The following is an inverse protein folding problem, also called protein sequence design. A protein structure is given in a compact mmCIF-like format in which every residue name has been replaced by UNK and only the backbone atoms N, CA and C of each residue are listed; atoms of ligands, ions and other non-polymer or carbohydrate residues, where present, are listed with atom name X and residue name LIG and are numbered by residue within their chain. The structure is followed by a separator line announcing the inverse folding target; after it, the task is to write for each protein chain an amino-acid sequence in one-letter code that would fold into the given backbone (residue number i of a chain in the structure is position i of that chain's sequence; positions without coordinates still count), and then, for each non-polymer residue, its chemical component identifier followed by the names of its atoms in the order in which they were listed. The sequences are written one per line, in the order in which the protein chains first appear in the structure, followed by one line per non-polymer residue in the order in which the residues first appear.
data_IF_209112267402
#
_entry.id   IF_209112267402
#
_cell.length_a   1.000
_cell.length_b   1.000
_cell.length_c   1.000
_cell.angle_alpha   90.00
_cell.angle_beta   90.00
_cell.angle_gamma   90.00
#
_symmetry.space_group_name_H-M   'P 1'
#
loop_
_entity.id
_entity.type
_entity.pdbx_description
1 polymer ?
#
# COMPACT_ATOMS: atom_id res chain seq x y z
N UNK A 1 5.59 -2.17 -42.33
CA UNK A 1 5.03 -2.33 -40.79
C UNK A 1 4.62 -3.66 -40.66
N UNK A 2 4.46 -4.42 -41.91
CA UNK A 2 3.63 -5.84 -41.41
C UNK A 2 4.34 -7.14 -41.50
N UNK A 3 5.57 -7.13 -42.06
CA UNK A 3 6.89 -8.14 -41.37
C UNK A 3 6.90 -8.42 -39.82
N UNK A 4 6.73 -7.68 -38.90
CA UNK A 4 7.12 -7.68 -37.57
C UNK A 4 5.84 -8.06 -36.77
N UNK A 5 5.23 -8.11 -37.91
CA UNK A 5 3.62 -8.84 -36.90
C UNK A 5 3.17 -10.05 -37.51
N UNK A 6 3.71 -10.27 -38.74
CA UNK A 6 4.32 -11.67 -39.45
C UNK A 6 4.92 -12.93 -38.64
N UNK A 7 6.37 -11.93 -37.72
CA UNK A 7 7.48 -13.27 -37.04
C UNK A 7 6.47 -13.15 -36.18
N UNK A 8 5.40 -12.39 -35.33
CA UNK A 8 4.89 -12.56 -33.76
C UNK A 8 3.96 -14.05 -34.44
N UNK A 9 3.46 -13.73 -34.94
CA UNK A 9 1.89 -14.47 -35.66
C UNK A 9 2.49 -16.27 -36.08
N UNK A 10 3.81 -16.26 -36.00
CA UNK A 10 4.19 -17.54 -36.76
C UNK A 10 4.60 -18.41 -35.66
N UNK A 11 4.66 -17.91 -34.27
CA UNK A 11 5.36 -18.76 -32.96
C UNK A 11 4.12 -19.22 -32.58
N UNK A 12 3.36 -18.55 -32.25
CA UNK A 12 2.19 -18.59 -30.91
C UNK A 12 1.12 -19.39 -32.14
N UNK A 13 0.39 -19.02 -33.13
CA UNK A 13 -0.04 -20.14 -34.30
C UNK A 13 0.45 -21.41 -34.26
N UNK A 14 1.86 -21.19 -34.82
CA UNK A 14 2.22 -22.69 -34.96
C UNK A 14 2.55 -23.62 -33.79
N UNK A 15 2.54 -23.37 -32.60
CA UNK A 15 2.47 -24.12 -31.27
C UNK A 15 1.07 -24.57 -31.15
N UNK A 16 -0.09 -23.69 -31.47
CA UNK A 16 -1.34 -23.82 -30.94
C UNK A 16 -1.31 -24.79 -31.67
N UNK A 17 -1.46 -25.21 -33.63
CA UNK A 17 -1.93 -25.70 -34.29
C UNK A 17 -0.83 -27.18 -33.85
N UNK A 18 -0.12 -27.55 -33.63
CA UNK A 18 0.43 -28.55 -33.51
C UNK A 18 0.57 -29.03 -32.17
N UNK A 19 -0.27 -28.49 -30.89
CA UNK A 19 -1.07 -28.46 -30.05
C UNK A 19 -2.48 -29.89 -30.08
N UNK A 20 -3.23 -28.60 -31.18
CA UNK A 20 -4.47 -29.39 -31.60
C UNK A 20 -4.08 -30.39 -32.71
N UNK A 21 -2.94 -30.66 -33.35
CA UNK A 21 -3.12 -31.68 -34.08
C UNK A 21 -2.69 -33.14 -33.35
N UNK A 22 -1.55 -32.75 -32.33
CA UNK A 22 -1.41 -33.83 -30.73
C UNK A 22 -2.48 -33.81 -30.48
N UNK A 23 -3.33 -33.35 -29.86
CA UNK A 23 -4.63 -33.78 -29.59
C UNK A 23 -5.56 -34.46 -30.06
N UNK A 24 -5.88 -34.14 -31.65
CA UNK A 24 -6.23 -34.66 -32.74
C UNK A 24 -6.14 -35.95 -33.01
N UNK A 25 -4.33 -36.40 -32.97
CA UNK A 25 -4.20 -37.84 -33.19
C UNK A 25 -4.41 -38.70 -31.72
N UNK A 26 -4.85 -38.31 -30.78
CA UNK A 26 -5.48 -38.79 -29.76
C UNK A 26 -6.62 -39.02 -29.51
N UNK A 27 -7.73 -40.33 -31.22
CA UNK A 27 -8.77 -40.47 -31.12
C UNK A 27 -8.64 -41.89 -29.51
N UNK A 28 -9.32 -41.31 -28.87
CA UNK A 28 -9.94 -41.78 -27.33
C UNK A 28 -11.43 -41.74 -27.84
N UNK A 29 -11.49 -42.64 -29.00
CA UNK A 29 -13.01 -43.02 -29.47
C UNK A 29 -12.85 -44.78 -28.91
N UNK A 30 -13.36 -45.25 -27.96
CA UNK A 30 -14.40 -46.53 -28.06
C UNK A 30 -13.79 -47.32 -26.63
N UNK A 31 -15.02 -47.51 -25.86
CA UNK A 31 -15.99 -48.60 -25.42
C UNK A 31 -15.40 -49.87 -24.64
N UNK A 32 -13.91 -49.93 -24.84
CA UNK A 32 -13.19 -51.36 -24.04
C UNK A 32 -12.70 -51.32 -23.01
N UNK A 33 -12.71 -51.62 -21.88
CA UNK A 33 -12.01 -51.77 -20.51
C UNK A 33 -11.06 -52.19 -20.30
N UNK A 34 -10.46 -53.08 -21.08
CA UNK A 34 -9.07 -53.89 -21.27
C UNK A 34 -8.19 -52.51 -21.32
N UNK A 35 -8.24 -51.82 -22.44
CA UNK A 35 -7.32 -50.58 -23.20
C UNK A 35 -7.32 -49.78 -21.98
N UNK A 36 -7.53 -49.44 -20.90
CA UNK A 36 -7.16 -47.73 -20.01
C UNK A 36 -5.99 -48.19 -19.49
N UNK A 37 -5.40 -49.16 -19.35
CA UNK A 37 -4.15 -49.19 -18.91
C UNK A 37 -3.29 -49.04 -20.39
N UNK A 38 -3.37 -49.23 -21.15
CA UNK A 38 -2.07 -48.73 -22.22
C UNK A 38 -2.79 -47.13 -23.11
N UNK A 39 -3.84 -46.65 -22.59
CA UNK A 39 -4.37 -45.39 -22.84
C UNK A 39 -3.64 -43.98 -21.92
N UNK A 40 -3.66 -45.17 -20.31
CA UNK A 40 -2.96 -44.24 -19.53
C UNK A 40 -1.77 -44.76 -19.63
N UNK A 41 -1.08 -45.15 -19.96
CA UNK A 41 0.48 -45.36 -20.36
C UNK A 41 1.33 -44.14 -21.58
N UNK A 42 -0.19 -44.29 -22.65
CA UNK A 42 0.16 -43.19 -23.31
C UNK A 42 -0.92 -42.04 -23.54
N UNK A 43 -1.44 -41.91 -21.81
CA UNK A 43 -1.53 -40.18 -21.88
C UNK A 43 -0.19 -40.03 -21.04
N UNK A 44 0.27 -40.67 -20.14
CA UNK A 44 1.42 -40.06 -19.23
C UNK A 44 2.91 -39.66 -20.33
N UNK A 45 2.79 -40.69 -21.37
CA UNK A 45 3.73 -40.54 -22.59
C UNK A 45 3.75 -39.10 -23.00
N UNK A 46 2.46 -39.23 -23.49
CA UNK A 46 1.78 -37.51 -24.30
C UNK A 46 1.91 -36.47 -23.42
N UNK A 47 1.57 -36.67 -22.02
CA UNK A 47 1.57 -35.50 -20.87
C UNK A 47 3.29 -35.38 -20.50
N UNK A 48 4.19 -36.42 -20.71
CA UNK A 48 5.80 -36.14 -20.67
C UNK A 48 5.71 -35.12 -21.94
N UNK A 49 6.12 -35.81 -23.53
CA UNK A 49 5.94 -34.84 -24.47
C UNK A 49 5.70 -33.41 -24.34
N UNK A 50 4.16 -33.34 -23.82
CA UNK A 50 3.75 -31.63 -23.74
C UNK A 50 4.45 -30.90 -22.88
N UNK A 51 4.92 -31.68 -21.28
CA UNK A 51 5.89 -30.95 -20.64
C UNK A 51 7.16 -30.31 -21.18
N UNK A 52 7.86 -31.03 -21.95
CA UNK A 52 9.07 -31.56 -22.80
C UNK A 52 9.04 -29.93 -23.71
N UNK A 53 8.00 -30.35 -24.56
CA UNK A 53 7.66 -29.07 -25.65
C UNK A 53 7.39 -27.45 -25.06
N UNK A 54 7.09 -27.64 -23.38
CA UNK A 54 7.05 -26.49 -23.12
C UNK A 54 7.73 -25.91 -22.09
N UNK A 55 8.76 -26.82 -21.96
CA UNK A 55 10.10 -26.49 -21.04
C UNK A 55 10.74 -25.95 -22.23
N UNK A 56 10.60 -26.58 -23.52
CA UNK A 56 12.03 -26.32 -24.81
C UNK A 56 11.05 -24.74 -25.07
N UNK A 57 9.86 -24.75 -24.96
CA UNK A 57 9.79 -23.26 -25.80
C UNK A 57 9.82 -22.13 -24.74
N UNK A 58 9.22 -22.36 -23.10
CA UNK A 58 9.46 -21.52 -22.08
C UNK A 58 11.59 -21.04 -22.46
N UNK A 59 12.46 -22.20 -22.49
CA UNK A 59 13.73 -21.79 -22.55
C UNK A 59 14.04 -21.25 -23.99
N UNK A 60 13.72 -21.75 -24.65
CA UNK A 60 13.89 -20.33 -26.07
C UNK A 60 13.23 -19.58 -26.02
N UNK A 61 11.93 -18.63 -25.42
CA UNK A 61 12.19 -17.68 -25.43
C UNK A 61 12.75 -16.98 -24.49
N UNK A 62 12.84 -17.41 -23.54
CA UNK A 62 13.77 -17.32 -22.42
C UNK A 62 15.23 -16.87 -22.53
N UNK A 63 15.92 -17.22 -23.35
CA UNK A 63 16.87 -17.21 -24.17
C UNK A 63 16.80 -16.11 -25.46
N UNK A 64 15.70 -15.95 -26.49
CA UNK A 64 15.37 -15.23 -27.12
C UNK A 64 15.18 -13.92 -26.73
N UNK A 65 14.52 -13.65 -25.34
CA UNK A 65 14.53 -12.86 -25.01
C UNK A 65 16.08 -12.03 -23.73
N UNK A 66 16.73 -13.37 -24.01
CA UNK A 66 18.23 -12.71 -23.81
C UNK A 66 19.27 -11.94 -24.26
N UNK A 67 19.18 -12.47 -25.80
CA UNK A 67 19.86 -12.36 -27.20
C UNK A 67 19.26 -11.15 -27.55
N UNK A 68 17.86 -11.00 -27.73
CA UNK A 68 17.16 -10.05 -28.90
C UNK A 68 16.90 -8.63 -28.16
N UNK A 69 16.64 -8.68 -26.83
CA UNK A 69 16.52 -7.44 -25.92
C UNK A 69 17.77 -7.20 -25.33
N UNK A 70 18.44 -5.99 -25.71
CA UNK A 70 19.36 -5.25 -24.96
C UNK A 70 19.91 -5.54 -23.55
N UNK A 71 20.90 -5.84 -23.11
CA UNK A 71 21.15 -6.53 -22.07
C UNK A 71 21.23 -5.03 -20.74
N UNK A 72 20.60 -3.62 -21.67
CA UNK A 72 21.04 -2.13 -20.99
C UNK A 72 19.29 -1.85 -19.84
N UNK A 73 18.35 -2.75 -19.78
CA UNK A 73 17.63 -2.13 -18.54
C UNK A 73 17.65 -3.30 -17.55
N UNK A 74 18.82 -3.87 -17.42
CA UNK A 74 19.00 -4.18 -15.78
C UNK A 74 18.68 -2.84 -14.85
N UNK A 75 17.30 -2.28 -14.99
CA UNK A 75 16.86 -1.40 -14.03
C UNK A 75 17.49 -0.90 -12.94
N UNK A 76 18.65 0.05 -12.93
CA UNK A 76 19.77 -0.18 -11.93
C UNK A 76 18.94 -0.11 -10.99
N UNK A 77 19.44 -0.42 -9.58
CA UNK A 77 19.11 -0.79 -8.47
C UNK A 77 18.91 0.52 -7.81
N UNK A 78 19.57 1.78 -7.91
CA UNK A 78 19.82 2.73 -7.46
C UNK A 78 18.71 3.51 -8.17
N UNK A 79 18.82 3.34 -9.09
CA UNK A 79 17.67 3.99 -9.91
C UNK A 79 16.08 3.73 -9.66
N UNK A 80 15.90 2.28 -9.27
CA UNK A 80 14.82 1.92 -8.46
C UNK A 80 14.52 2.73 -7.32
N UNK A 81 15.52 2.40 -6.45
CA UNK A 81 15.59 2.90 -4.92
C UNK A 81 15.27 4.88 -4.96
N UNK A 82 15.37 5.65 -5.90
CA UNK A 82 15.53 6.81 -6.30
C UNK A 82 13.87 6.64 -6.82
N UNK A 83 13.62 6.22 -7.58
CA UNK A 83 12.43 6.22 -7.90
C UNK A 83 11.11 5.88 -6.83
N UNK A 84 11.37 5.03 -6.08
CA UNK A 84 10.87 4.54 -4.41
C UNK A 84 10.91 5.49 -3.62
N UNK A 85 11.87 5.99 -3.74
CA UNK A 85 12.05 7.30 -2.89
C UNK A 85 10.92 8.54 -3.37
N UNK A 86 11.43 8.78 -4.79
CA UNK A 86 10.13 9.88 -4.79
C UNK A 86 8.65 9.00 -5.19
N UNK A 87 8.27 7.82 -5.03
CA UNK A 87 6.95 7.65 -4.80
C UNK A 87 6.21 7.67 -3.44
N UNK A 88 7.30 7.32 -2.34
CA UNK A 88 6.55 7.64 -0.72
C UNK A 88 6.98 8.91 -0.71
N UNK A 89 7.80 9.84 -1.19
CA UNK A 89 7.38 11.21 -1.25
C UNK A 89 5.94 11.67 -1.74
N UNK A 90 6.05 11.22 -2.55
CA UNK A 90 4.74 12.27 -3.49
C UNK A 90 3.20 10.96 -2.42
N UNK A 91 3.37 9.85 -2.24
CA UNK A 91 2.42 9.43 -1.66
C UNK A 91 2.25 9.99 -0.24
N UNK A 92 3.56 10.43 0.60
CA UNK A 92 3.08 11.10 1.59
C UNK A 92 2.55 12.35 1.75
N UNK A 93 2.77 13.19 0.74
CA UNK A 93 2.38 14.96 0.23
C UNK A 93 0.69 14.48 -0.53
N UNK A 94 0.81 13.34 -1.13
CA UNK A 94 -0.95 13.04 -1.23
C UNK A 94 -1.85 12.65 -0.30
N UNK A 95 -1.16 11.96 0.35
CA UNK A 95 -2.19 11.73 1.74
C UNK A 95 -2.14 12.89 2.60
N UNK A 96 -1.26 13.76 2.90
CA UNK A 96 -1.04 15.17 3.59
C UNK A 96 -2.56 15.68 2.79
N UNK A 97 -2.36 16.32 1.70
CA UNK A 97 -3.27 16.96 0.92
C UNK A 97 -4.71 16.36 1.50
N UNK A 98 -4.77 14.82 1.00
CA UNK A 98 -6.18 14.26 1.05
C UNK A 98 -6.56 14.63 2.55
N UNK A 99 -6.07 14.58 3.49
CA UNK A 99 -6.59 14.83 5.03
C UNK A 99 -6.78 15.65 5.24
N UNK A 100 -6.30 16.84 4.36
CA UNK A 100 -6.39 18.21 4.95
C UNK A 100 -8.03 19.14 3.67
N UNK A 101 -7.96 18.18 2.92
CA UNK A 101 -9.15 18.70 1.74
C UNK A 101 -10.24 17.41 3.18
N UNK A 102 -9.89 16.34 3.37
CA UNK A 102 -11.00 16.20 3.91
C UNK A 102 -11.65 16.58 5.36
N UNK A 103 -10.66 17.46 6.03
CA UNK A 103 -10.65 18.48 7.12
C UNK A 103 -11.59 19.75 6.52
N UNK A 104 -10.70 20.12 5.55
CA UNK A 104 -12.02 21.42 4.96
C UNK A 104 -13.17 20.87 4.01
N UNK A 105 -13.36 19.97 4.15
CA UNK A 105 -14.83 18.87 4.11
C UNK A 105 -15.81 19.56 5.37
N UNK A 106 -14.93 18.58 6.27
CA UNK A 106 -15.73 18.39 7.51
C UNK A 106 -16.26 20.17 7.85
N UNK A 107 -15.12 20.77 7.71
CA UNK A 107 -15.46 22.31 8.43
C UNK A 107 -16.80 22.54 7.63
N UNK A 108 -16.61 22.88 6.19
CA UNK A 108 -17.44 22.90 5.35
C UNK A 108 -19.37 22.60 5.51
N UNK A 109 -18.83 20.60 5.46
CA UNK A 109 -20.11 20.47 6.10
C UNK A 109 -20.78 21.19 7.24
N UNK A 110 -19.81 21.04 8.57
CA UNK A 110 -20.18 21.88 9.89
C UNK A 110 -20.82 22.99 9.67
N UNK A 111 -20.33 23.68 9.10
CA UNK A 111 -20.53 25.50 8.74
C UNK A 111 -22.00 25.16 7.87
N UNK A 112 -22.11 24.41 6.69
CA UNK A 112 -23.04 24.02 6.51
C UNK A 112 -24.60 23.46 7.64
N UNK A 113 -24.52 22.92 8.19
CA UNK A 113 -25.56 22.50 8.95
C UNK A 113 -25.78 23.51 10.09
N UNK A 114 -24.93 24.33 10.35
CA UNK A 114 -24.83 25.38 11.61
C UNK A 114 -25.79 26.22 10.16
N UNK A 115 -25.54 26.83 9.12
CA UNK A 115 -26.39 27.91 8.06
C UNK A 115 -27.61 27.41 8.03
N UNK A 116 -28.10 26.11 7.71
CA UNK A 116 -29.34 25.08 8.29
C UNK A 116 -30.05 25.64 9.64
N UNK A 117 -29.50 25.35 9.99
CA UNK A 117 -29.72 25.24 11.62
C UNK A 117 -30.36 26.86 12.26
N UNK A 118 -29.57 27.90 11.32
CA UNK A 118 -29.93 29.23 11.92
C UNK A 118 -30.47 30.01 10.97
N UNK A 119 -31.12 29.29 9.37
CA UNK A 119 -32.04 29.78 8.73
C UNK A 119 -33.69 29.20 9.05
N UNK A 120 -33.43 27.93 9.52
CA UNK A 120 -34.71 27.40 10.27
C UNK A 120 -35.28 27.98 11.45
N UNK A 121 -34.07 28.34 12.47
CA UNK A 121 -34.39 29.49 13.52
C UNK A 121 -35.09 30.35 13.19
N UNK A 122 -34.34 31.25 11.96
CA UNK A 122 -35.21 32.61 11.60
C UNK A 122 -36.39 32.37 10.98
N UNK A 123 -36.58 31.03 10.12
CA UNK A 123 -37.92 30.72 9.69
C UNK A 123 -39.36 31.06 10.69
N UNK A 124 -38.72 30.47 11.79
CA UNK A 124 -39.83 30.11 13.22
C UNK A 124 -39.98 31.07 13.56
N UNK A 125 -39.18 32.21 14.00
CA UNK A 125 -39.33 33.70 14.54
C UNK A 125 -40.13 34.74 13.65
N UNK A 126 -39.36 34.63 12.17
CA UNK A 126 -40.46 35.32 11.58
C UNK A 126 -41.85 34.97 11.62
N UNK A 127 -42.33 33.13 11.37
CA UNK A 127 -44.13 32.72 11.73
C UNK A 127 -44.30 33.70 13.16
N UNK A 128 -43.25 33.69 14.14
CA UNK A 128 -43.92 33.52 15.50
C UNK A 128 -44.25 35.47 14.90
N UNK A 129 -43.12 35.93 14.25
CA UNK A 129 -43.32 37.63 14.54
C UNK A 129 -44.91 38.13 13.78
N UNK A 130 -44.60 36.97 12.68
CA UNK A 130 -45.84 37.72 11.73
C UNK A 130 -47.66 37.03 12.25
N UNK A 131 -47.07 36.19 13.14
CA UNK A 131 -48.71 35.86 13.86
C UNK A 131 -49.11 36.65 15.13
N UNK A 132 -47.74 37.50 15.69
CA UNK A 132 -47.85 38.45 16.63
C UNK A 132 -47.99 39.66 16.53
N UNK A 133 -48.10 39.99 15.11
CA UNK A 133 -48.11 41.05 14.24
C UNK A 133 -50.05 40.94 13.65
N UNK A 134 -50.04 39.77 13.71
CA UNK A 134 -51.63 39.73 13.34
C UNK A 134 -52.41 39.97 14.22
N UNK A 135 -52.37 39.44 15.59
CA UNK A 135 -52.76 39.64 16.72
C UNK A 135 -52.80 41.05 17.55
N UNK A 136 -51.61 41.57 16.93
CA UNK A 136 -51.58 42.70 17.31
C UNK A 136 -52.90 43.60 16.56
N UNK A 137 -52.84 43.56 15.29
CA UNK A 137 -53.35 44.15 14.10
C UNK A 137 -55.21 43.88 14.39
N UNK A 138 -55.24 42.53 15.55
CA UNK A 138 -56.51 42.41 15.86
C UNK A 138 -57.00 42.84 17.12
N UNK A 139 -55.91 43.06 18.27
CA UNK A 139 -56.28 43.77 19.30
C UNK A 139 -55.94 45.06 18.67
N UNK A 140 -55.17 46.00 17.97
CA UNK A 140 -55.96 47.54 17.44
C UNK A 140 -57.02 47.37 17.31
N UNK A 141 -57.79 47.02 16.24
CA UNK A 141 -58.77 46.87 15.56
C UNK A 141 -60.28 46.75 16.56
N UNK A 142 -59.56 45.84 18.08
CA UNK A 142 -60.76 45.50 19.32
C UNK A 142 -60.53 46.51 20.14
N UNK A 143 -59.73 47.41 20.27
CA UNK A 143 -59.30 48.54 21.06
C UNK A 143 -60.06 49.81 20.41
N UNK A 144 -59.44 49.72 18.99
CA UNK A 144 -60.43 51.02 18.60
C UNK A 144 -62.04 50.98 18.21
N UNK A 145 -62.57 49.64 18.29
CA UNK A 145 -64.21 49.19 18.26
C UNK A 145 -63.93 49.00 19.62
N UNK A 146 -63.84 49.23 21.03
CA UNK A 146 -63.98 49.84 22.05
C UNK A 146 -63.27 51.07 22.48
N UNK A 147 -62.79 51.70 21.98
CA UNK A 147 -62.70 52.78 22.21
C UNK A 147 -63.61 53.99 21.11
N UNK A 148 -64.36 53.43 20.03
CA UNK A 148 -64.96 54.15 19.17
C UNK A 148 -66.50 53.98 19.52
N UNK A 149 -66.40 52.90 20.31
CA UNK A 149 -67.74 52.08 20.58
C UNK A 149 -68.96 52.86 21.56
N UNK A 150 -70.27 52.58 21.54
CA UNK A 150 -71.12 53.34 22.21
C UNK A 150 -71.21 53.52 23.90
N UNK A 151 -69.93 52.84 24.70
CA UNK A 151 -69.74 52.71 26.07
C UNK A 151 -68.28 53.62 26.12
N UNK A 152 -67.74 53.84 25.47
CA UNK A 152 -66.02 53.98 25.56
C UNK A 152 -65.94 55.48 26.66
N UNK A 153 -67.18 56.28 26.79
CA UNK A 153 -66.91 57.35 28.02
C UNK A 153 -66.63 57.12 29.40
N UNK A 154 -67.01 55.59 29.83
CA UNK A 154 -66.84 55.03 31.14
C UNK A 154 -64.91 54.19 31.40
N UNK A 155 -64.54 53.89 30.00
CA UNK A 155 -63.14 53.25 30.01
C UNK A 155 -62.40 54.66 29.81
N UNK A 156 -62.24 55.49 28.97
CA UNK A 156 -61.42 56.48 29.45
C UNK A 156 -61.06 57.21 30.17
N UNK A 157 -61.76 56.96 31.26
CA UNK A 157 -61.92 57.73 32.55
C UNK A 157 -61.04 56.56 33.76
N UNK A 158 -61.47 55.61 33.31
CA UNK A 158 -60.60 54.59 34.09
C UNK A 158 -59.03 54.49 33.25
N UNK A 159 -58.66 54.40 32.56
CA UNK A 159 -57.50 54.14 32.13
C UNK A 159 -56.46 55.35 32.90
N UNK A 160 -57.15 56.55 32.57
CA UNK A 160 -56.56 57.55 33.13
C UNK A 160 -56.06 57.50 34.32
N UNK A 161 -56.81 57.40 35.48
CA UNK A 161 -56.98 56.65 36.84
C UNK A 161 -55.81 55.75 36.79
N UNK A 162 -55.74 54.54 36.44
CA UNK A 162 -54.80 54.02 36.73
C UNK A 162 -53.35 54.37 36.22
N UNK A 163 -52.87 54.81 34.95
CA UNK A 163 -52.03 55.90 34.67
C UNK A 163 -51.25 56.63 36.26
N UNK A 164 -52.48 57.17 36.36
CA UNK A 164 -52.07 58.29 37.70
C UNK A 164 -51.55 57.25 38.95
N UNK A 165 -52.25 55.92 39.07
CA UNK A 165 -51.91 55.07 40.33
C UNK A 165 -50.81 54.43 40.50
N UNK A 166 -49.59 54.25 38.91
CA UNK A 166 -48.43 54.20 39.09
C UNK A 166 -47.97 52.69 39.85
N UNK A 167 -49.05 51.56 39.58
CA UNK A 167 -48.93 50.33 40.13
C UNK A 167 -47.94 49.07 38.95
N UNK A 168 -46.13 49.61 38.62
CA UNK A 168 -45.91 49.12 37.88
C UNK A 168 -44.34 49.47 39.37
N UNK A 169 -43.96 48.41 39.88
CA UNK A 169 -42.41 48.22 40.55
C UNK A 169 -42.87 46.94 41.17
N UNK A 170 -42.49 45.61 40.51
CA UNK A 170 -41.95 44.76 41.31
C UNK A 170 -40.32 45.37 42.35
N UNK A 171 -40.47 45.49 43.18
CA UNK A 171 -39.36 46.27 44.15
C UNK A 171 -38.14 45.98 43.30
N UNK A 172 -37.54 47.44 42.88
CA UNK A 172 -36.07 46.92 42.95
C UNK A 172 -35.18 46.52 43.64
N UNK A 173 -35.89 46.68 45.08
CA UNK A 173 -34.91 45.88 46.18
C UNK A 173 -34.98 44.35 45.98
N UNK A 174 -36.07 43.55 45.61
CA UNK A 174 -36.16 42.43 44.99
C UNK A 174 -35.50 41.44 44.56
N UNK A 175 -35.42 42.43 43.00
CA UNK A 175 -34.51 42.30 41.77
C UNK A 175 -33.01 42.28 42.28
N UNK A 176 -32.56 43.23 42.62
CA UNK A 176 -30.82 43.52 43.33
C UNK A 176 -30.96 42.07 44.55
N UNK A 177 -31.49 41.55 45.38
CA UNK A 177 -31.06 40.24 45.96
C UNK A 177 -31.12 38.90 45.32
N UNK A 178 -32.13 39.00 43.94
CA UNK A 178 -32.17 37.62 43.22
C UNK A 178 -30.41 38.09 42.82
N UNK A 179 -30.00 38.92 41.62
CA UNK A 179 -29.00 39.48 41.16
C UNK A 179 -27.75 39.01 42.18
N UNK A 180 -27.90 39.58 43.41
CA UNK A 180 -26.80 39.00 44.33
C UNK A 180 -26.79 37.95 44.97
N UNK A 181 -27.61 37.67 44.53
CA UNK A 181 -27.86 35.49 44.71
C UNK A 181 -27.03 34.87 43.69
N UNK A 182 -27.62 35.27 42.42
CA UNK A 182 -27.14 34.62 41.39
C UNK A 182 -25.50 35.04 40.96
N UNK A 183 -25.40 36.36 41.16
CA UNK A 183 -23.89 36.37 41.32
C UNK A 183 -22.74 35.80 42.07
N UNK A 184 -23.39 35.79 43.59
CA UNK A 184 -22.60 34.48 44.55
C UNK A 184 -22.97 33.21 44.06
N UNK A 185 -23.86 32.78 43.42
CA UNK A 185 -23.32 31.26 43.12
C UNK A 185 -22.54 31.28 41.46
N UNK A 186 -22.19 32.17 40.78
CA UNK A 186 -21.42 32.49 39.60
C UNK A 186 -20.31 32.43 40.09
N UNK A 187 -20.32 33.20 41.39
CA UNK A 187 -18.39 33.45 41.48
C UNK A 187 -17.88 31.62 41.83
N UNK A 188 -19.04 31.12 42.78
CA UNK A 188 -18.61 29.39 43.70
C UNK A 188 -18.33 29.06 42.31
N UNK A 189 -18.89 28.94 41.04
CA UNK A 189 -19.17 28.48 40.33
C UNK A 189 -17.60 27.94 39.46
N UNK A 190 -17.33 29.68 39.17
CA UNK A 190 -16.34 30.17 38.30
C UNK A 190 -14.89 29.79 39.36
N UNK A 191 -15.00 29.64 40.39
CA UNK A 191 -13.63 29.14 41.72
C UNK A 191 -13.59 27.66 41.36
N UNK A 192 -14.92 27.12 40.97
CA UNK A 192 -14.67 25.80 41.11
C UNK A 192 -14.09 25.16 39.43
N UNK A 193 -14.65 25.69 38.07
CA UNK A 193 -13.94 25.53 37.31
C UNK A 193 -12.05 25.84 37.41
N UNK A 194 -11.74 27.23 37.53
CA UNK A 194 -10.49 27.54 38.21
C UNK A 194 -9.78 26.34 38.61
N UNK A 195 -10.21 25.83 39.78
CA UNK A 195 -9.66 24.64 40.41
C UNK A 195 -9.56 23.35 39.28
N UNK A 196 -10.66 22.99 38.81
CA UNK A 196 -10.64 21.98 37.98
C UNK A 196 -9.89 22.17 36.77
N UNK A 197 -9.29 23.55 36.01
CA UNK A 197 -8.70 24.45 35.05
C UNK A 197 -6.87 23.60 35.55
N UNK A 198 -7.25 24.21 36.69
CA UNK A 198 -5.65 24.27 37.23
C UNK A 198 -4.97 22.41 37.50
N UNK A 199 -6.07 21.79 37.91
CA UNK A 199 -6.05 20.34 37.89
C UNK A 199 -5.68 19.38 36.69
N UNK A 200 -6.34 20.29 35.84
CA UNK A 200 -6.11 19.58 34.46
C UNK A 200 -4.83 19.92 33.56
N UNK A 201 -4.24 21.50 33.99
CA UNK A 201 -3.07 21.51 33.79
C UNK A 201 -2.30 21.06 34.30
N UNK A 202 -2.19 20.51 35.80
CA UNK A 202 -1.23 19.88 36.21
C UNK A 202 -1.15 18.08 35.48
N UNK A 203 -2.59 17.76 35.22
CA UNK A 203 -2.25 16.25 34.64
C UNK A 203 -1.89 16.59 33.08
N UNK A 204 -2.12 17.65 32.60
CA UNK A 204 -1.81 17.86 30.93
C UNK A 204 0.19 17.99 31.04
N UNK A 205 0.81 18.77 31.95
CA UNK A 205 2.28 18.52 32.34
C UNK A 205 2.62 17.11 32.66
N UNK A 206 1.83 16.04 33.25
CA UNK A 206 2.45 15.29 33.75
C UNK A 206 2.12 14.43 32.70
N UNK A 207 1.32 14.35 31.67
CA UNK A 207 1.34 13.63 30.40
C UNK A 207 2.64 14.12 29.40
N UNK A 208 3.16 15.57 29.32
CA UNK A 208 3.83 16.03 28.54
C UNK A 208 5.64 15.57 28.89
N UNK A 209 5.32 15.75 30.49
CA UNK A 209 6.83 14.55 30.97
C UNK A 209 6.84 13.34 30.12
N UNK A 210 6.08 13.10 30.27
CA UNK A 210 5.85 11.34 29.87
C UNK A 210 6.05 10.93 28.96
N UNK A 211 5.13 11.95 27.78
CA UNK A 211 6.00 12.12 26.38
C UNK A 211 7.25 12.31 26.36
N UNK A 212 7.85 13.15 26.66
CA UNK A 212 9.24 13.50 26.60
C UNK A 212 10.21 12.29 26.90
N UNK A 213 9.73 11.78 28.23
CA UNK A 213 10.47 10.98 28.33
C UNK A 213 10.51 9.44 27.45
N UNK A 214 9.33 8.79 26.39
CA UNK A 214 8.95 8.29 25.38
C UNK A 214 9.99 8.47 24.43
N UNK A 215 10.15 10.02 23.86
CA UNK A 215 10.49 10.28 23.08
C UNK A 215 12.03 10.47 23.34
N UNK A 216 12.62 10.41 24.24
CA UNK A 216 14.44 10.43 24.49
C UNK A 216 14.23 8.74 24.22
N UNK A 217 13.51 7.88 25.22
CA UNK A 217 13.50 6.06 25.28
C UNK A 217 13.47 5.93 23.56
N UNK A 218 12.62 5.99 23.08
CA UNK A 218 12.78 5.85 21.56
C UNK A 218 14.43 6.37 20.45
N UNK A 219 14.77 7.48 20.60
CA UNK A 219 15.73 8.04 20.73
C UNK A 219 17.16 7.47 20.85
N UNK A 220 16.92 6.75 22.27
CA UNK A 220 17.79 5.99 22.54
C UNK A 220 18.00 4.60 22.11
N UNK A 221 17.06 4.11 21.65
CA UNK A 221 16.75 2.41 21.13
C UNK A 221 17.39 3.41 19.48
N UNK A 222 16.74 3.62 18.72
CA UNK A 222 17.32 4.22 17.27
C UNK A 222 18.44 4.25 17.54
N UNK A 223 19.69 5.20 18.60
CA UNK A 223 21.24 5.18 18.72
C UNK A 223 21.36 3.92 18.31
N UNK A 224 20.61 2.62 19.43
CA UNK A 224 21.36 1.16 19.68
C UNK A 224 21.27 0.24 18.57
N UNK A 225 19.49 0.80 17.66
CA UNK A 225 19.88 0.05 16.42
C UNK A 225 20.73 0.43 15.62
N UNK A 226 20.78 1.87 15.31
CA UNK A 226 21.95 2.26 14.21
C UNK A 226 23.56 1.64 14.61
N UNK A 227 23.46 2.20 16.25
CA UNK A 227 25.06 1.25 16.38
C UNK A 227 25.20 -0.40 15.86
N UNK A 228 23.95 -1.38 16.68
CA UNK A 228 23.78 -2.67 15.70
C UNK A 228 24.31 -2.60 14.53
N UNK A 229 23.39 -1.64 13.62
CA UNK A 229 23.72 -1.92 11.92
C UNK A 229 24.88 -1.03 11.32
N UNK A 230 25.32 -0.57 11.84
CA UNK A 230 26.65 -0.36 11.67
C UNK A 230 27.68 -1.37 11.93
N UNK A 231 27.51 -1.93 12.79
CA UNK A 231 28.39 -2.92 13.60
C UNK A 231 27.89 -4.22 12.33
N UNK A 232 26.64 -4.36 11.84
CA UNK A 232 26.83 -5.20 11.23
C UNK A 232 27.03 -4.50 9.29
N UNK A 233 27.03 -3.27 8.99
CA UNK A 233 27.24 -2.74 8.37
C UNK A 233 28.58 -2.46 7.50
N UNK A 234 30.02 -2.67 9.12
CA UNK A 234 31.06 -2.81 8.64
C UNK A 234 31.59 -4.52 8.54
N UNK A 235 29.98 -5.74 7.81
CA UNK A 235 30.75 -6.81 7.59
C UNK A 235 29.77 -6.55 6.02
N UNK A 236 29.36 -5.67 5.66
CA UNK A 236 29.82 -5.49 3.92
C UNK A 236 30.48 -6.52 3.30
N UNK A 237 30.37 -7.82 3.15
CA UNK A 237 31.15 -8.71 2.67
C UNK A 237 31.18 -8.72 1.62
N UNK A 238 32.52 -8.20 1.32
CA UNK A 238 33.27 -8.54 0.09
C UNK A 238 32.27 -9.23 -1.56
N UNK A 239 32.06 -8.59 -2.32
CA UNK A 239 31.59 -9.56 -2.84
C UNK A 239 32.53 -10.62 -3.40
N UNK A 240 33.38 -11.27 -3.28
CA UNK A 240 33.93 -12.12 -2.85
C UNK A 240 34.03 -12.85 -2.32
N UNK A 241 33.14 -12.63 -1.19
CA UNK A 241 32.46 -13.86 0.37
C UNK A 241 31.54 -13.86 -0.21
N UNK A 242 30.53 -12.74 -0.52
CA UNK A 242 29.38 -13.39 -1.35
C UNK A 242 29.47 -14.21 -2.71
N UNK A 243 30.27 -14.33 -3.49
CA UNK A 243 30.41 -15.62 -4.27
C UNK A 243 30.87 -16.52 -3.63
N UNK A 244 32.10 -17.00 -2.85
CA UNK A 244 32.50 -17.53 -2.34
C UNK A 244 31.43 -18.66 -1.12
N UNK A 245 30.26 -17.53 -0.89
CA UNK A 245 29.20 -18.42 0.05
C UNK A 245 27.88 -18.91 -1.07
N UNK A 246 28.27 -18.29 -1.78
CA UNK A 246 27.51 -18.70 -2.90
C UNK A 246 27.71 -19.96 -3.16
N UNK A 247 28.86 -19.95 -4.03
CA UNK A 247 29.64 -21.49 -4.62
C UNK A 247 29.94 -22.33 -3.43
N UNK A 248 29.55 -22.58 -2.01
CA UNK A 248 29.52 -23.38 -1.51
C UNK A 248 28.43 -23.84 -1.04
N UNK A 249 27.32 -22.80 -1.50
CA UNK A 249 25.75 -23.00 -1.21
C UNK A 249 25.63 -24.18 -2.55
N UNK A 250 26.07 -23.81 -3.60
CA UNK A 250 26.06 -24.41 -4.82
C UNK A 250 26.76 -25.95 -5.10
N UNK A 251 27.92 -25.90 -4.45
CA UNK A 251 29.02 -27.32 -4.22
C UNK A 251 28.44 -28.03 -3.27
N UNK A 252 27.59 -27.33 -2.71
CA UNK A 252 26.28 -28.57 -1.36
C UNK A 252 25.57 -29.10 -2.50
N UNK A 253 24.52 -28.52 -2.96
CA UNK A 253 23.84 -28.39 -4.08
C UNK A 253 24.21 -30.04 -4.92
N UNK A 254 25.11 -30.12 -5.46
CA UNK A 254 25.87 -30.34 -6.60
C UNK A 254 26.02 -31.86 -5.70
N UNK A 255 26.75 -31.86 -4.94
CA UNK A 255 27.21 -33.06 -3.99
C UNK A 255 26.17 -34.06 -3.52
N UNK A 256 24.54 -33.16 -3.42
CA UNK A 256 23.71 -33.77 -3.07
C UNK A 256 23.08 -34.82 -4.19
N UNK A 257 23.11 -33.79 -5.19
CA UNK A 257 22.67 -34.02 -6.63
C UNK A 257 23.11 -35.15 -7.17
N UNK A 258 24.22 -34.97 -7.59
CA UNK A 258 24.80 -35.87 -8.28
C UNK A 258 25.95 -36.72 -7.31
N UNK A 259 25.42 -38.19 -7.72
CA UNK A 259 26.38 -39.02 -7.01
C UNK A 259 27.89 -39.37 -6.82
N UNK A 260 28.44 -38.83 -7.78
CA UNK A 260 29.94 -38.83 -8.55
C UNK A 260 30.87 -37.30 -7.91
N UNK A 261 30.44 -36.59 -7.11
CA UNK A 261 31.16 -35.30 -6.33
C UNK A 261 32.04 -34.83 -7.32
N UNK A 262 31.19 -33.79 -7.85
CA UNK A 262 32.24 -33.09 -8.58
C UNK A 262 32.06 -31.38 -7.47
N UNK A 263 33.04 -30.81 -7.84
CA UNK A 263 33.35 -29.63 -7.11
C UNK A 263 33.97 -28.61 -8.23
N UNK A 264 33.23 -27.68 -8.19
CA UNK A 264 33.07 -26.33 -8.45
C UNK A 264 34.15 -25.24 -7.93
N UNK A 265 35.32 -24.95 -8.46
CA UNK A 265 36.43 -23.91 -7.85
C UNK A 265 36.33 -22.75 -8.61
N UNK A 266 36.34 -21.11 -8.67
CA UNK A 266 36.36 -20.46 -9.78
C UNK A 266 37.96 -19.70 -8.62
N UNK A 267 38.95 -19.59 -9.51
CA UNK A 267 40.57 -18.93 -8.79
C UNK A 267 40.72 -18.28 -10.50
N UNK A 268 41.13 -16.87 -10.17
CA UNK A 268 41.28 -15.34 -11.17
C UNK A 268 40.16 -15.43 -12.44
N UNK A 269 39.12 -15.76 -12.65
CA UNK A 269 38.08 -15.54 -13.67
C UNK A 269 38.07 -16.72 -14.58
N UNK A 270 38.61 -17.94 -13.82
CA UNK A 270 38.48 -19.33 -14.84
C UNK A 270 37.90 -20.15 -13.63
N UNK A 271 36.85 -21.06 -14.18
CA UNK A 271 35.79 -22.16 -13.66
C UNK A 271 36.40 -23.47 -13.70
N UNK A 272 36.94 -24.18 -12.54
CA UNK A 272 37.54 -25.37 -12.67
C UNK A 272 36.69 -26.35 -12.23
N UNK A 273 35.70 -27.30 -13.41
CA UNK A 273 35.00 -28.41 -12.38
C UNK A 273 36.20 -29.69 -12.18
N UNK A 274 36.17 -30.31 -11.47
CA UNK A 274 36.81 -31.13 -10.88
C UNK A 274 35.91 -32.51 -10.42
N UNK A 275 36.15 -33.62 -11.33
CA UNK A 275 35.64 -35.08 -11.34
C UNK A 275 36.62 -36.07 -10.71
N UNK A 276 36.88 -36.72 -9.97
CA UNK A 276 37.38 -37.66 -9.74
C UNK A 276 39.12 -37.57 -10.49
N UNK A 277 39.19 -38.09 -11.52
CA UNK A 277 40.39 -38.03 -12.82
C UNK A 277 40.41 -37.27 -13.63
N UNK A 278 39.29 -36.34 -13.59
CA UNK A 278 39.09 -34.91 -15.09
C UNK A 278 39.06 -33.86 -14.55
N UNK A 279 40.09 -32.78 -14.53
CA UNK A 279 40.19 -31.01 -14.72
C UNK A 279 39.82 -30.52 -15.46
N UNK A 280 38.33 -29.85 -15.90
CA UNK A 280 38.07 -29.10 -16.97
C UNK A 280 38.13 -27.78 -16.11
N UNK A 281 39.12 -26.97 -17.22
CA UNK A 281 39.06 -25.71 -16.56
C UNK A 281 38.43 -24.78 -17.77
N UNK A 282 37.41 -23.86 -17.83
CA UNK A 282 36.77 -22.46 -18.76
C UNK A 282 37.03 -21.30 -17.98
N UNK A 283 37.24 -20.66 -19.31
CA UNK A 283 37.15 -18.71 -19.06
C UNK A 283 36.00 -18.69 -18.85
N UNK A 284 35.73 -16.94 -18.72
CA UNK A 284 35.17 -16.22 -18.46
C UNK A 284 33.56 -16.57 -19.49
N UNK A 285 34.13 -16.92 -20.60
CA UNK A 285 33.20 -17.41 -21.95
C UNK A 285 32.84 -18.80 -22.20
N UNK A 286 33.03 -19.53 -20.86
CA UNK A 286 32.76 -20.59 -20.89
C UNK A 286 33.20 -21.70 -22.01
N UNK A 287 34.79 -21.45 -22.71
CA UNK A 287 35.63 -22.21 -23.27
C UNK A 287 36.32 -22.91 -22.59
N UNK A 288 36.36 -24.20 -23.11
CA UNK A 288 37.26 -25.20 -22.60
C UNK A 288 38.65 -24.83 -22.81
N UNK A 289 39.75 -24.29 -21.63
CA UNK A 289 40.90 -24.17 -21.92
C UNK A 289 41.64 -25.25 -21.55
N UNK A 290 41.64 -25.85 -20.78
CA UNK A 290 42.42 -27.22 -19.97
C UNK A 290 41.51 -28.56 -19.60
N UNK A 291 42.19 -29.34 -20.24
CA UNK A 291 41.15 -31.05 -20.17
C UNK A 291 41.87 -31.56 -19.90
N UNK A 292 42.46 -31.93 -18.91
CA UNK A 292 43.56 -33.46 -18.30
C UNK A 292 42.79 -34.25 -18.70
N UNK A 293 43.59 -35.47 -19.58
CA UNK A 293 42.83 -36.40 -19.49
C UNK A 293 42.10 -36.62 -21.30
N UNK A 294 42.73 -35.66 -22.13
CA UNK A 294 41.79 -35.87 -23.49
C UNK A 294 42.49 -35.23 -24.29
N UNK A 295 42.46 -35.96 -25.28
CA UNK A 295 43.63 -34.95 -26.64
C UNK A 295 43.18 -33.46 -26.93
N UNK A 296 43.91 -32.45 -27.36
CA UNK A 296 43.98 -30.93 -27.46
C UNK A 296 42.54 -30.65 -28.53
N UNK A 297 42.30 -31.82 -29.63
CA UNK A 297 41.48 -32.31 -30.56
C UNK A 297 39.47 -31.89 -30.33
N UNK A 298 39.58 -32.86 -28.93
CA UNK A 298 38.21 -33.08 -28.22
C UNK A 298 37.65 -31.40 -27.83
N UNK A 299 38.97 -30.83 -26.99
CA UNK A 299 38.78 -29.48 -26.44
C UNK A 299 38.43 -28.43 -27.41
N UNK A 300 39.04 -28.54 -28.91
CA UNK A 300 38.96 -27.31 -29.91
C UNK A 300 37.25 -27.94 -30.79
N UNK A 301 36.75 -29.18 -31.07
CA UNK A 301 35.32 -29.51 -31.31
C UNK A 301 34.97 -29.70 -30.45
N UNK A 302 34.56 -29.33 -29.44
CA UNK A 302 33.61 -28.72 -28.21
C UNK A 302 33.54 -27.33 -28.22
N UNK A 303 34.34 -26.54 -28.29
CA UNK A 303 34.40 -24.98 -28.23
C UNK A 303 33.90 -24.53 -29.13
N UNK A 304 33.73 -25.39 -30.13
CA UNK A 304 33.38 -24.91 -31.51
C UNK A 304 31.78 -25.44 -31.98
N UNK A 305 31.47 -25.82 -30.98
CA UNK A 305 29.98 -26.73 -31.28
C UNK A 305 28.99 -26.15 -31.13
N UNK A 306 28.66 -25.04 -30.62
CA UNK A 306 28.00 -24.02 -30.34
C UNK A 306 26.81 -24.09 -29.17
N UNK A 307 25.64 -24.76 -29.52
CA UNK A 307 24.67 -24.83 -28.56
C UNK A 307 24.83 -26.34 -28.29
N UNK A 308 25.47 -27.39 -28.96
CA UNK A 308 25.88 -28.68 -28.61
C UNK A 308 26.72 -28.90 -27.64
N UNK A 309 27.15 -28.08 -27.12
CA UNK A 309 28.67 -27.65 -26.34
C UNK A 309 28.53 -28.33 -24.96
N UNK A 310 27.25 -28.06 -24.50
CA UNK A 310 27.03 -28.82 -22.85
C UNK A 310 26.96 -30.00 -22.81
N UNK A 311 25.89 -30.32 -24.28
CA UNK A 311 26.09 -32.25 -24.33
C UNK A 311 27.26 -33.13 -24.48
N UNK A 312 28.22 -32.24 -25.13
CA UNK A 312 29.70 -32.60 -25.44
C UNK A 312 30.37 -32.88 -24.03
N UNK A 313 30.35 -31.94 -23.53
CA UNK A 313 31.05 -31.04 -21.80
C UNK A 313 30.47 -32.62 -21.18
N UNK A 314 29.18 -32.81 -20.89
CA UNK A 314 28.67 -33.91 -19.70
C UNK A 314 28.77 -35.25 -20.68
N UNK A 315 28.86 -35.54 -21.78
CA UNK A 315 29.45 -36.68 -22.41
C UNK A 315 31.02 -37.04 -21.81
N UNK A 316 31.71 -35.85 -21.84
CA UNK A 316 33.03 -36.42 -21.73
C UNK A 316 33.04 -36.14 -19.66
N UNK A 317 32.47 -35.83 -19.38
CA UNK A 317 32.23 -35.83 -17.67
C UNK A 317 31.66 -37.35 -17.14
N UNK A 318 31.04 -38.03 -18.33
CA UNK A 318 30.24 -39.09 -18.05
C UNK A 318 30.43 -40.39 -19.03
N UNK A 319 31.57 -40.60 -18.80
CA UNK A 319 31.92 -42.16 -19.88
C UNK A 319 30.58 -42.75 -19.43
#
# INVERSE_FOLDING_TARGET
MEEKENARQLSLTCAETRFKETLASANLSHTDPTRITDDLAYLKDLSSKLKFLYLEQETLNSFLHRILLSPDQTVDRKYVEQLAGHNATAKARLHEAKTDVMQLVSKCEAVADDVIALNSQCELRLSAIDEMAREATRLQEDLAALVDGPDAHGHRTLFQMEKLLGLDNIGLDEALELARGAVAQEATAVDEARAQVASAEEALQRSDERHLRLTELIASIRGQVEQARELLSGAEASPAQINARKLRETNLVLRKLIRGGIQVDHQNGKFRLLRSDTVVVFDNHLNIVLLEGVSEKAAEAINCAGEDKFWRIVHLLNP
#
